data_IF_142222819548
#
_entry.id   IF_142222819548
#
_cell.length_a   1.000
_cell.length_b   1.000
_cell.length_c   1.000
_cell.angle_alpha   90.00
_cell.angle_beta   90.00
_cell.angle_gamma   90.00
#
_symmetry.space_group_name_H-M   'P 1'
#
loop_
_entity.id
_entity.type
_entity.pdbx_description
1 polymer ?
#
# COMPACT_ATOMS: atom_id res chain seq x y z
N UNK A 1 -5.88 -3.82 21.83
CA UNK A 1 -5.46 -5.31 21.56
C UNK A 1 -5.55 -5.46 20.38
N UNK A 2 -5.02 -6.30 20.03
CA UNK A 2 -5.13 -6.51 18.17
C UNK A 2 -6.38 -7.65 17.92
N UNK A 3 -7.18 -7.12 16.97
CA UNK A 3 -8.70 -7.92 16.45
C UNK A 3 -8.78 -8.66 15.74
N UNK A 4 -7.21 -9.02 14.63
CA UNK A 4 -7.59 -10.21 13.84
C UNK A 4 -6.30 -10.96 14.01
N UNK A 5 -5.87 -11.57 13.29
CA UNK A 5 -4.58 -12.60 13.19
C UNK A 5 -3.66 -11.95 13.25
N UNK A 6 -2.35 -11.69 13.92
CA UNK A 6 -1.06 -11.68 13.62
C UNK A 6 -0.32 -12.82 13.10
N UNK A 7 -0.70 -13.77 12.88
CA UNK A 7 -0.19 -15.39 12.77
C UNK A 7 0.79 -15.02 11.58
N UNK A 8 2.54 -15.14 11.34
CA UNK A 8 2.97 -15.74 10.44
C UNK A 8 3.44 -13.95 10.14
N UNK A 9 2.70 -12.72 10.29
CA UNK A 9 3.86 -11.54 10.09
C UNK A 9 4.69 -11.44 11.16
N UNK A 10 6.24 -11.28 11.01
CA UNK A 10 6.74 -10.27 11.72
C UNK A 10 6.47 -8.79 11.77
N UNK A 11 5.79 -8.71 13.68
CA UNK A 11 5.11 -7.32 13.74
C UNK A 11 6.31 -5.91 13.81
N UNK A 12 6.14 -5.39 13.43
CA UNK A 12 7.10 -4.00 13.05
C UNK A 12 6.99 -3.07 14.03
N UNK A 13 7.55 -2.17 14.97
CA UNK A 13 7.07 -1.25 16.28
C UNK A 13 6.72 -0.27 15.60
N UNK A 14 5.65 0.44 16.00
CA UNK A 14 4.53 1.37 15.36
C UNK A 14 4.71 2.65 16.40
N UNK A 15 5.63 3.56 15.98
CA UNK A 15 5.76 4.56 16.71
C UNK A 15 4.79 6.10 15.98
N UNK A 16 5.08 6.29 14.53
CA UNK A 16 4.61 7.19 13.65
C UNK A 16 3.12 6.56 12.92
N UNK A 17 2.33 7.51 12.98
CA UNK A 17 0.69 6.91 12.16
C UNK A 17 1.07 7.43 10.72
N UNK A 18 0.95 6.18 9.78
CA UNK A 18 0.90 7.11 8.26
C UNK A 18 -0.26 6.04 7.70
N UNK A 19 -0.79 7.01 6.72
CA UNK A 19 -1.90 7.38 5.86
C UNK A 19 -1.46 6.23 4.96
N UNK A 20 -2.52 5.30 4.69
CA UNK A 20 -3.11 4.69 3.70
C UNK A 20 -3.22 5.54 2.45
N UNK A 21 -3.22 4.92 1.39
CA UNK A 21 -4.03 5.76 0.07
C UNK A 21 -4.87 4.80 -0.98
N UNK A 22 -5.82 5.21 -1.68
CA UNK A 22 -6.47 3.68 -2.00
C UNK A 22 -7.77 3.53 -1.16
N UNK A 23 -7.91 3.87 0.14
CA UNK A 23 -8.43 2.84 0.74
C UNK A 23 -10.43 3.21 0.63
N UNK A 24 -10.69 4.17 -0.24
CA UNK A 24 -11.58 4.52 -0.86
C UNK A 24 -11.98 3.03 -1.89
N UNK A 25 -11.32 2.82 -1.99
CA UNK A 25 -12.07 1.52 -3.43
C UNK A 25 -11.80 0.23 -2.70
N UNK A 26 -11.94 -0.03 -1.22
CA UNK A 26 -11.75 -0.90 -0.60
C UNK A 26 -12.54 -1.14 0.48
N UNK A 27 -13.62 -0.12 0.64
CA UNK A 27 -14.50 -0.25 1.70
C UNK A 27 -15.43 -1.41 1.91
N UNK A 28 -15.26 -2.39 1.18
CA UNK A 28 -15.81 -3.40 1.17
C UNK A 28 -14.96 -4.21 2.03
N UNK A 29 -13.50 -4.34 2.03
CA UNK A 29 -12.73 -4.86 3.06
C UNK A 29 -12.99 -4.54 4.56
N UNK A 30 -13.10 -3.36 3.99
CA UNK A 30 -13.06 -2.31 5.63
C UNK A 30 -14.11 -2.58 5.88
N UNK A 31 -15.20 -2.24 5.78
CA UNK A 31 -16.83 -2.87 6.47
C UNK A 31 -16.74 -3.72 7.60
N UNK A 32 -16.34 -4.93 6.83
CA UNK A 32 -16.08 -6.33 7.71
C UNK A 32 -15.46 -5.65 9.54
N UNK A 33 -14.50 -4.68 9.48
CA UNK A 33 -13.55 -3.95 10.39
C UNK A 33 -14.96 -2.55 10.89
N UNK A 34 -15.83 -2.14 10.43
CA UNK A 34 -16.34 -1.21 10.33
C UNK A 34 -16.66 -0.66 12.47
N UNK A 35 -16.41 0.22 13.03
CA UNK A 35 -16.55 1.06 13.74
C UNK A 35 -17.51 2.29 13.80
N UNK A 36 -18.16 2.54 15.13
CA UNK A 36 -19.28 3.76 15.58
C UNK A 36 -18.15 4.99 15.28
N UNK A 37 -18.55 5.81 14.92
CA UNK A 37 -17.92 7.75 14.70
C UNK A 37 -16.77 7.31 16.57
N UNK A 38 -15.73 8.28 15.67
CA UNK A 38 -14.98 8.24 17.43
C UNK A 38 -14.25 7.00 18.10
N UNK A 39 -15.02 6.00 17.57
CA UNK A 39 -13.87 4.83 17.75
C UNK A 39 -12.43 4.12 16.60
N UNK A 40 -11.77 3.73 17.32
CA UNK A 40 -10.84 3.03 16.34
C UNK A 40 -11.01 2.04 16.71
N UNK A 41 -10.47 1.29 15.85
CA UNK A 41 -10.35 -0.59 16.15
C UNK A 41 -8.40 -1.05 15.94
N UNK A 42 -8.28 -1.17 16.45
CA UNK A 42 -6.76 -1.82 16.68
C UNK A 42 -7.05 -3.32 15.17
N UNK A 43 -5.90 -3.23 14.42
CA UNK A 43 -5.84 -4.45 13.73
C UNK A 43 -4.68 -4.64 13.19
N UNK A 44 -3.66 -6.23 13.07
CA UNK A 44 -2.77 -6.06 12.42
C UNK A 44 -2.76 -6.25 10.31
N UNK A 45 -2.03 -5.42 9.72
CA UNK A 45 -1.74 -6.06 8.31
C UNK A 45 -0.74 -6.27 7.75
N UNK A 46 -0.50 -7.02 6.66
CA UNK A 46 0.29 -7.14 6.02
C UNK A 46 0.92 -6.48 4.91
N UNK A 47 2.38 -6.25 5.08
CA UNK A 47 2.88 -4.96 3.90
C UNK A 47 3.50 -6.03 2.82
N UNK A 48 3.31 -5.41 1.96
CA UNK A 48 3.94 -6.88 0.59
C UNK A 48 4.24 -5.72 -0.76
N UNK A 49 5.14 -5.83 -1.49
CA UNK A 49 5.51 -5.43 -2.27
C UNK A 49 4.51 -5.35 -3.76
N UNK A 50 3.99 -4.24 -4.50
CA UNK A 50 3.24 -4.13 -4.84
C UNK A 50 4.08 -3.16 -6.33
N UNK A 51 3.57 -3.30 -7.61
CA UNK A 51 4.06 -2.06 -8.85
C UNK A 51 2.50 -0.79 -8.49
N UNK A 52 3.01 0.25 -8.66
CA UNK A 52 2.31 1.63 -8.46
C UNK A 52 1.76 1.52 -9.72
N UNK A 53 -0.01 1.44 -9.52
CA UNK A 53 -0.46 1.41 -10.93
C UNK A 53 -1.30 3.08 -11.69
N UNK A 54 -0.65 4.13 -11.04
CA UNK A 54 -1.32 4.69 -11.48
C UNK A 54 -0.34 6.09 -10.54
N UNK A 55 -0.68 7.43 -11.81
CA UNK A 55 0.11 8.43 -10.98
C UNK A 55 2.01 8.54 -11.81
N UNK A 56 2.42 9.90 -11.16
CA UNK A 56 3.69 9.82 -11.98
C UNK A 56 4.75 9.07 -11.70
N UNK A 57 4.46 8.21 -10.58
CA UNK A 57 5.22 6.59 -10.47
C UNK A 57 5.08 5.37 -10.41
N UNK A 58 4.00 5.51 -11.51
CA UNK A 58 3.74 4.06 -12.27
C UNK A 58 4.74 3.65 -13.03
N UNK A 59 4.49 2.21 -12.35
CA UNK A 59 5.55 1.55 -12.74
C UNK A 59 6.69 1.02 -12.03
N UNK A 60 6.88 2.05 -10.89
CA UNK A 60 7.53 1.90 -9.90
C UNK A 60 7.38 0.90 -8.76
N UNK A 61 8.30 0.24 -7.79
CA UNK A 61 8.06 -0.58 -6.64
C UNK A 61 7.06 0.24 -5.67
N UNK A 62 6.02 0.05 -5.18
CA UNK A 62 5.16 -0.01 -4.14
C UNK A 62 5.17 -0.80 -2.99
N UNK A 63 4.22 -0.07 -1.52
CA UNK A 63 4.27 -1.10 -0.69
C UNK A 63 2.46 -0.85 -0.33
N UNK A 64 2.00 -2.20 -0.88
CA UNK A 64 0.59 -2.60 -0.75
C UNK A 64 0.14 -3.16 0.89
N UNK A 65 -0.72 -2.46 1.12
CA UNK A 65 -1.53 -2.70 2.36
C UNK A 65 -2.20 -4.09 2.42
N UNK A 66 -1.96 -4.68 2.95
CA UNK A 66 -3.35 -6.03 3.00
C UNK A 66 -3.63 -6.54 4.50
N UNK A 67 -5.02 -6.72 4.27
CA UNK A 67 -5.66 -6.99 6.16
C UNK A 67 -6.74 -8.27 5.44
N UNK A 68 -5.84 -9.75 6.41
CA UNK A 68 -6.47 -10.51 6.36
C UNK A 68 -5.95 -11.11 4.41
N UNK A 69 -5.46 -10.59 4.14
CA UNK A 69 -5.06 -10.98 2.91
C UNK A 69 -5.34 -10.24 1.67
N UNK A 70 -6.47 -9.12 2.04
CA UNK A 70 -7.39 -8.38 1.33
C UNK A 70 -6.82 -7.47 0.72
N UNK A 71 -6.29 -6.66 -0.45
CA UNK A 71 -5.72 -5.26 -0.18
C UNK A 71 -6.68 -4.23 0.32
N UNK A 72 -6.13 -3.25 1.00
CA UNK A 72 -6.62 -2.08 1.55
C UNK A 72 -6.26 -0.88 1.10
N UNK A 73 -5.56 -0.93 0.22
CA UNK A 73 -4.70 0.02 -0.43
C UNK A 73 -3.25 0.09 -0.79
N UNK A 74 -2.88 1.35 -0.44
CA UNK A 74 -1.23 1.29 -0.71
C UNK A 74 -0.56 2.32 0.25
N UNK A 75 0.84 2.67 0.16
CA UNK A 75 1.75 3.84 0.56
C UNK A 75 1.88 4.55 -1.00
N UNK A 76 1.81 6.08 -0.28
CA UNK A 76 2.33 7.12 -1.15
C UNK A 76 3.81 6.30 -1.73
N UNK A 77 4.18 6.72 -2.89
CA UNK A 77 5.90 6.46 -3.33
C UNK A 77 6.64 6.31 -2.25
N UNK A 78 6.98 7.91 -2.20
CA UNK A 78 7.54 8.39 -0.96
C UNK A 78 7.51 7.69 0.07
N UNK A 79 6.67 7.23 0.73
CA UNK A 79 6.25 6.31 1.69
C UNK A 79 6.94 5.51 1.85
N UNK A 80 6.71 4.52 0.72
CA UNK A 80 7.51 3.13 0.08
C UNK A 80 8.30 2.81 0.05
N UNK A 81 9.58 4.49 -0.27
CA UNK A 81 10.60 4.27 -0.46
C UNK A 81 11.22 4.67 1.46
N UNK A 82 10.58 4.89 2.01
CA UNK A 82 11.45 5.24 3.48
C UNK A 82 11.07 3.89 3.72
N UNK A 83 10.08 2.94 4.07
CA UNK A 83 9.89 1.62 4.32
C UNK A 83 10.12 0.39 3.63
N UNK A 84 10.75 0.82 2.70
CA UNK A 84 11.44 -0.03 1.81
C UNK A 84 12.59 -1.20 2.29
N UNK A 85 13.13 -0.66 3.25
CA UNK A 85 14.45 -1.29 3.85
C UNK A 85 13.71 -2.18 5.38
N UNK A 86 13.05 -1.82 5.64
CA UNK A 86 11.93 -2.56 7.06
C UNK A 86 11.68 -4.07 6.43
N UNK A 87 10.88 -3.90 5.20
CA UNK A 87 9.94 -4.94 4.06
C UNK A 87 11.20 -5.96 3.86
N UNK A 88 12.15 -5.51 3.12
CA UNK A 88 13.90 -6.38 2.62
C UNK A 88 14.46 -6.87 4.00
N UNK A 89 14.77 -6.06 5.21
CA UNK A 89 15.28 -7.11 6.43
C UNK A 89 14.86 -8.10 6.69
N UNK A 90 13.30 -8.17 6.77
CA UNK A 90 11.84 -8.90 7.11
C UNK A 90 12.21 -10.34 6.43
N UNK A 91 11.79 -10.03 5.13
CA UNK A 91 11.85 -10.64 4.09
C UNK A 91 13.46 -11.71 3.93
N UNK A 92 14.39 -10.78 4.13
CA UNK A 92 15.80 -11.39 4.22
C UNK A 92 15.80 -12.85 5.47
N UNK A 93 14.72 -12.49 6.01
CA UNK A 93 14.75 -13.12 7.42
C UNK A 93 13.76 -14.71 7.05
N UNK A 94 13.41 -14.66 6.06
CA UNK A 94 11.87 -15.58 5.15
C UNK A 94 10.37 -14.92 6.14
N UNK A 95 10.51 -14.00 6.87
CA UNK A 95 9.38 -13.40 7.51
C UNK A 95 8.24 -12.75 6.36
N UNK A 96 7.17 -12.82 6.40
CA UNK A 96 6.21 -11.42 6.09
C UNK A 96 6.58 -10.24 7.15
N UNK A 97 6.15 -9.35 6.22
CA UNK A 97 5.94 -8.03 6.96
C UNK A 97 4.74 -7.39 7.86
N UNK A 98 4.62 -7.55 8.88
CA UNK A 98 3.28 -7.12 9.58
C UNK A 98 3.37 -5.53 10.40
N UNK A 99 2.23 -4.77 10.27
CA UNK A 99 2.58 -3.42 11.04
C UNK A 99 0.85 -3.51 11.82
N UNK A 100 0.96 -3.12 12.90
CA UNK A 100 -0.47 -2.73 13.53
C UNK A 100 -0.90 -1.44 12.68
N UNK A 101 -2.28 -1.45 12.64
CA UNK A 101 -2.87 -0.50 12.08
C UNK A 101 -4.14 0.09 12.58
N UNK A 102 -5.13 1.06 12.80
CA UNK A 102 -6.49 1.38 13.15
C UNK A 102 -7.02 1.81 12.32
N UNK A 103 -8.45 1.04 11.67
CA UNK A 103 -9.91 1.19 11.07
C UNK A 103 -10.28 2.16 12.25
N UNK A 104 -10.67 3.42 11.32
CA UNK A 104 -11.89 3.98 11.33
C UNK A 104 -12.46 5.00 10.66
N UNK A 105 -14.25 5.69 11.09
CA UNK A 105 -14.04 6.27 10.52
C UNK A 105 -13.94 7.91 10.45
N UNK A 106 -13.53 8.29 8.64
CA UNK A 106 -13.34 9.23 8.63
C UNK A 106 -14.53 10.49 8.42
N UNK A 107 -14.08 11.62 8.33
CA UNK A 107 -15.20 12.89 8.44
C UNK A 107 -15.99 13.06 7.06
N UNK A 108 -15.54 12.44 6.39
CA UNK A 108 -15.97 11.49 5.28
C UNK A 108 -17.51 10.77 5.36
N UNK A 109 -17.52 10.17 6.12
CA UNK A 109 -17.83 9.39 6.20
C UNK A 109 -17.45 7.30 6.04
N UNK A 110 -16.24 7.90 4.90
CA UNK A 110 -15.78 6.62 4.76
C UNK A 110 -14.84 5.96 5.90
N UNK A 111 -14.81 4.50 5.74
CA UNK A 111 -14.07 4.19 6.74
C UNK A 111 -12.24 4.12 5.97
N UNK A 112 -11.17 4.44 7.54
CA UNK A 112 -9.73 4.77 6.59
C UNK A 112 -9.04 4.13 7.71
N UNK A 113 -7.87 3.74 7.31
CA UNK A 113 -6.69 2.98 8.02
C UNK A 113 -5.43 3.57 7.94
N UNK A 114 -5.66 3.58 8.92
CA UNK A 114 -3.69 4.24 9.16
C UNK A 114 -2.98 2.79 9.69
N UNK A 115 -1.62 3.16 9.76
CA UNK A 115 -0.30 2.20 9.92
C UNK A 115 -0.01 3.08 11.09
N UNK A 116 0.66 2.15 11.68
CA UNK A 116 1.96 2.67 12.89
C UNK A 116 2.78 2.15 12.14
N UNK A 117 4.08 2.90 12.17
CA UNK A 117 5.39 2.78 11.57
C UNK A 117 6.42 3.11 12.22
N UNK A 118 7.42 2.32 12.02
CA UNK A 118 8.73 2.93 12.61
C UNK A 118 9.11 3.74 12.40
N UNK A 119 9.21 5.03 13.35
CA UNK A 119 10.40 6.46 13.57
C UNK A 119 11.34 6.59 12.90
N UNK A 120 12.38 5.07 13.36
CA UNK A 120 13.30 4.85 12.59
C UNK A 120 13.85 4.09 11.75
N UNK A 121 14.26 4.01 10.73
CA UNK A 121 14.59 3.10 9.69
C UNK A 121 15.46 2.59 10.07
N UNK A 122 15.83 1.17 10.23
CA UNK A 122 17.21 0.80 10.51
C UNK A 122 17.97 0.79 9.20
N UNK A 123 18.76 1.73 9.38
CA UNK A 123 19.75 1.81 7.94
C UNK A 123 21.00 0.90 8.13
N UNK A 124 20.49 -0.62 7.74
CA UNK A 124 20.81 -1.70 7.49
C UNK A 124 21.39 -2.46 6.64
N UNK A 125 20.60 -1.84 5.22
CA UNK A 125 20.81 -2.51 4.24
C UNK A 125 20.04 -1.99 2.79
N UNK A 126 21.12 -0.49 2.56
CA UNK A 126 21.29 -0.08 1.29
C UNK A 126 21.81 -0.93 0.03
N UNK A 127 20.18 -1.62 -0.15
CA UNK A 127 20.03 -2.42 -1.78
C UNK A 127 20.66 -1.55 -2.78
N UNK A 128 21.63 -1.29 -3.57
CA UNK A 128 21.60 -0.43 -4.69
C UNK A 128 20.27 -0.52 -5.44
N UNK A 129 19.43 -0.07 -5.66
CA UNK A 129 18.64 -0.09 -6.77
C UNK A 129 19.78 -0.24 -8.27
N UNK A 130 19.39 -1.61 -8.59
CA UNK A 130 20.38 -1.34 -10.19
C UNK A 130 19.92 -0.15 -10.85
N UNK A 131 20.50 0.89 -11.10
CA UNK A 131 19.95 1.76 -12.56
C UNK A 131 20.03 0.89 -13.36
N UNK A 132 18.39 0.86 -14.10
CA UNK A 132 18.49 0.17 -15.09
C UNK A 132 19.14 0.28 -16.17
N UNK A 133 19.85 -0.82 -16.88
CA UNK A 133 21.22 -0.54 -17.83
C UNK A 133 19.63 -0.33 -19.05
N UNK A 134 20.42 1.29 -19.80
CA UNK A 134 19.62 1.14 -20.69
C UNK A 134 20.38 0.60 -21.84
N UNK A 135 20.00 -0.27 -22.54
CA UNK A 135 20.98 -1.36 -23.11
C UNK A 135 20.30 -0.25 -24.68
N UNK A 136 21.26 0.07 -24.95
CA UNK A 136 21.71 1.05 -26.60
C UNK A 136 21.57 -0.47 -26.82
N UNK A 137 20.85 -1.20 -27.85
CA UNK A 137 21.02 -1.83 -29.28
C UNK A 137 22.15 -0.85 -30.31
N UNK A 138 23.22 -1.00 -30.40
CA UNK A 138 23.89 -0.55 -31.95
C UNK A 138 23.34 -1.19 -32.93
N UNK A 139 22.88 -0.66 -33.87
CA UNK A 139 22.80 -1.41 -35.28
C UNK A 139 23.74 -2.07 -35.81
N UNK A 140 23.74 -3.03 -35.67
CA UNK A 140 24.76 -4.11 -36.44
C UNK A 140 24.14 -4.02 -38.02
N UNK A 141 24.76 -3.45 -38.74
CA UNK A 141 24.76 -3.64 -39.96
C UNK A 141 24.89 -4.82 -40.77
N UNK A 142 24.16 -5.66 -41.16
CA UNK A 142 24.61 -7.13 -42.19
C UNK A 142 25.00 -7.07 -43.57
N UNK A 143 26.24 -6.97 -43.88
CA UNK A 143 26.96 -7.05 -44.49
C UNK A 143 27.12 -8.29 -45.48
N UNK A 144 26.28 -7.93 -46.64
CA UNK A 144 26.11 -9.05 -47.44
C UNK A 144 27.72 -9.51 -48.06
N UNK A 145 28.81 -10.22 -48.25
CA UNK A 145 29.38 -11.40 -48.55
C UNK A 145 29.90 -12.44 -48.08
N UNK A 146 30.00 -13.61 -48.98
CA UNK A 146 29.84 -14.32 -50.41
C UNK A 146 30.92 -15.11 -50.14
N UNK A 147 31.54 -16.20 -50.40
CA UNK A 147 31.97 -17.03 -50.55
C UNK A 147 31.49 -18.96 -50.24
N UNK A 148 30.59 -19.39 -50.76
CA UNK A 148 31.45 -20.31 -52.01
C UNK A 148 32.46 -22.04 -51.19
N UNK A 149 31.87 -22.77 -51.58
CA UNK A 149 32.79 -23.79 -51.66
C UNK A 149 32.56 -24.85 -50.26
N UNK A 150 32.07 -26.03 -50.37
CA UNK A 150 32.07 -27.54 -50.19
C UNK A 150 31.09 -28.48 -50.86
N UNK A 151 31.31 -28.89 -51.93
CA UNK A 151 30.44 -29.65 -52.53
C UNK A 151 31.51 -30.76 -52.41
N UNK A 152 31.01 -32.28 -52.05
CA UNK A 152 31.06 -33.48 -52.72
C UNK A 152 31.09 -34.60 -51.60
N UNK A 153 29.61 -35.20 -51.64
CA UNK A 153 29.53 -36.54 -52.39
C UNK A 153 30.21 -37.11 -51.09
N UNK A 154 29.29 -37.76 -50.82
CA UNK A 154 28.76 -39.61 -50.96
C UNK A 154 27.64 -40.02 -49.85
N UNK A 155 26.55 -40.36 -50.81
CA UNK A 155 26.00 -41.26 -51.72
C UNK A 155 24.36 -41.91 -51.46
N UNK A 156 23.63 -41.84 -51.19
CA UNK A 156 22.48 -42.94 -51.87
C UNK A 156 22.45 -44.72 -50.94
N UNK A 157 21.51 -44.72 -50.55
CA UNK A 157 20.54 -46.10 -50.86
C UNK A 157 19.23 -45.71 -49.61
N UNK A 158 18.42 -45.99 -50.07
CA UNK A 158 17.39 -46.71 -51.26
C UNK A 158 15.81 -46.54 -50.60
N UNK A 159 15.09 -46.88 -51.45
CA UNK A 159 13.49 -46.68 -50.97
C UNK A 159 12.60 -48.02 -50.25
N UNK A 160 11.59 -47.95 -49.37
CA UNK A 160 10.47 -48.35 -49.71
C UNK A 160 10.85 -49.73 -48.55
N UNK A 161 9.73 -49.57 -47.60
CA UNK A 161 8.26 -50.57 -48.15
C UNK A 161 6.89 -50.81 -46.66
N UNK A 162 6.17 -50.48 -46.79
CA UNK A 162 4.92 -50.80 -45.63
C UNK A 162 4.79 -52.11 -45.29
N UNK A 163 4.32 -51.79 -43.93
CA UNK A 163 3.32 -53.38 -43.64
C UNK A 163 3.93 -53.48 -42.26
N UNK A 164 2.34 -54.13 -41.86
CA UNK A 164 2.22 -54.46 -40.08
C UNK A 164 2.41 -56.02 -39.76
N UNK A 165 2.65 -56.69 -38.92
CA UNK A 165 1.62 -57.66 -38.15
C UNK A 165 3.02 -57.84 -36.40
N UNK A 166 1.79 -57.67 -35.38
CA UNK A 166 1.78 -58.84 -34.02
C UNK A 166 2.59 -60.27 -34.20
N UNK A 167 3.62 -60.17 -33.61
CA UNK A 167 3.34 -61.57 -32.53
C UNK A 167 4.27 -61.79 -31.68
N UNK A 168 4.12 -61.54 -30.36
CA UNK A 168 4.68 -62.29 -28.80
C UNK A 168 5.72 -62.71 -28.67
N UNK A 169 6.19 -62.39 -26.94
CA UNK A 169 7.18 -63.07 -26.19
C UNK A 169 8.28 -63.15 -26.42
N UNK A 170 9.05 -62.58 -25.19
CA UNK A 170 9.71 -62.90 -24.32
C UNK A 170 11.11 -63.34 -23.70
N UNK A 171 11.12 -61.78 -22.82
CA UNK A 171 12.08 -62.53 -21.77
C UNK A 171 13.59 -61.19 -21.64
N UNK A 172 13.50 -61.03 -20.58
CA UNK A 172 14.59 -60.73 -20.11
C UNK A 172 15.36 -58.88 -20.27
N UNK A 173 14.93 -58.52 -19.43
CA UNK A 173 15.33 -58.30 -17.75
C UNK A 173 16.08 -56.77 -17.20
N UNK A 174 15.59 -56.41 -16.15
CA UNK A 174 15.95 -55.36 -15.09
C UNK A 174 15.48 -53.78 -15.35
N UNK A 175 14.40 -53.76 -14.94
CA UNK A 175 14.00 -51.98 -13.91
C UNK A 175 13.67 -52.58 -12.59
N UNK A 176 14.32 -52.01 -11.72
CA UNK A 176 14.18 -51.46 -10.32
C UNK A 176 13.42 -50.80 -9.93
N UNK A 177 12.13 -50.56 -10.29
CA UNK A 177 11.36 -49.17 -9.59
C UNK A 177 10.94 -49.10 -7.68
N UNK A 178 11.88 -48.98 -7.65
CA UNK A 178 11.21 -48.86 -5.84
C UNK A 178 10.71 -47.79 -5.12
N UNK A 179 9.52 -48.01 -5.24
CA UNK A 179 8.21 -47.25 -4.83
C UNK A 179 8.00 -47.10 -3.44
N UNK A 180 8.29 -45.75 -2.63
CA UNK A 180 8.66 -45.89 -1.03
C UNK A 180 6.56 -46.30 -0.31
N UNK A 181 7.03 -46.99 0.13
CA UNK A 181 5.52 -47.29 1.09
C UNK A 181 5.33 -46.56 2.25
N UNK A 182 3.90 -46.10 1.85
CA UNK A 182 2.95 -45.13 2.79
C UNK A 182 2.20 -45.51 3.75
N UNK A 183 3.30 -45.76 5.28
CA UNK A 183 2.85 -45.94 6.55
C UNK A 183 1.83 -45.01 6.55
N UNK A 184 0.66 -45.52 7.52
CA UNK A 184 -1.17 -45.11 7.76
C UNK A 184 -0.67 -45.02 9.44
N UNK A 185 -0.25 -44.21 10.05
CA UNK A 185 -0.26 -44.22 11.38
C UNK A 185 -1.62 -43.18 11.72
N UNK A 186 -2.38 -44.08 12.68
CA UNK A 186 -3.53 -44.19 13.37
C UNK A 186 -3.23 -42.91 14.17
N UNK A 187 -3.25 -41.89 14.96
CA UNK A 187 -3.29 -41.21 16.08
C UNK A 187 -4.54 -41.35 16.94
N UNK A 188 -4.28 -41.06 18.03
CA UNK A 188 -5.92 -41.19 19.08
C UNK A 188 -6.63 -40.18 19.11
N UNK A 189 -7.94 -40.94 19.54
CA UNK A 189 -8.62 -39.21 19.29
C UNK A 189 -8.03 -38.09 21.17
N UNK A 190 -7.66 -37.14 20.76
CA UNK A 190 -7.90 -35.70 22.59
C UNK A 190 -9.28 -36.11 22.61
N UNK A 191 -9.52 -35.94 24.18
CA UNK A 191 -10.53 -35.42 24.55
C UNK A 191 -10.31 -33.93 24.93
N UNK A 192 -11.54 -33.50 24.68
CA UNK A 192 -11.93 -32.30 24.72
C UNK A 192 -12.49 -31.53 26.97
N UNK A 193 -11.66 -31.37 26.98
CA UNK A 193 -12.01 -30.99 28.47
C UNK A 193 -12.75 -29.46 28.23
N UNK A 194 -14.09 -29.09 28.72
CA UNK A 194 -15.02 -27.74 28.73
C UNK A 194 -14.79 -27.69 30.22
N UNK A 195 -14.29 -26.41 30.42
CA UNK A 195 -13.95 -25.81 31.68
C UNK A 195 -15.59 -24.95 31.75
N UNK A 196 -16.39 -25.37 32.70
CA UNK A 196 -17.72 -24.52 32.98
C UNK A 196 -16.83 -23.56 34.03
N UNK A 197 -16.94 -21.93 33.69
CA UNK A 197 -16.56 -20.63 34.50
C UNK A 197 -17.93 -20.99 35.47
N UNK A 198 -18.06 -21.11 37.13
CA UNK A 198 -19.13 -20.41 37.63
C UNK A 198 -19.04 -19.37 38.25
N UNK A 199 -20.39 -18.57 37.87
CA UNK A 199 -20.49 -17.20 38.54
C UNK A 199 -21.05 -17.22 39.99
N UNK A 200 -20.20 -17.18 40.58
CA UNK A 200 -21.14 -16.79 41.99
C UNK A 200 -21.54 -15.78 41.92
N UNK A 201 -22.66 -15.54 42.54
CA UNK A 201 -23.64 -14.65 43.03
C UNK A 201 -24.09 -14.36 44.40
N UNK A 202 -23.07 -13.05 45.05
CA UNK A 202 -23.35 -13.05 46.36
C UNK A 202 -24.66 -12.13 46.80
N UNK A 203 -25.55 -12.86 47.60
CA UNK A 203 -26.87 -12.05 48.00
C UNK A 203 -26.43 -11.72 48.84
N UNK A 204 -26.89 -10.14 49.02
CA UNK A 204 -26.83 -9.38 49.92
C UNK A 204 -28.16 -9.12 50.79
N UNK A 205 -28.39 -9.72 51.78
CA UNK A 205 -29.89 -9.50 52.63
C UNK A 205 -29.68 -8.30 53.58
N UNK A 206 -30.36 -6.97 52.80
CA UNK A 206 -30.91 -5.90 53.51
C UNK A 206 -32.05 -6.20 54.58
N UNK A 207 -31.44 -5.68 55.86
CA UNK A 207 -32.82 -5.87 56.69
C UNK A 207 -33.65 -4.72 56.59
N UNK A 208 -35.23 -4.43 56.49
CA UNK A 208 -35.70 -3.15 56.76
C UNK A 208 -36.00 -2.68 58.39
N UNK A 209 -35.77 -1.84 58.50
CA UNK A 209 -36.36 -0.82 59.47
C UNK A 209 -37.98 -0.05 59.71
N UNK A 210 -38.50 -0.64 60.75
CA UNK A 210 -39.90 -0.38 59.88
C UNK A 210 -40.04 1.65 60.32
N UNK A 211 -41.36 1.69 59.48
CA UNK A 211 -41.61 2.67 58.77
C UNK A 211 -42.35 3.83 59.70
N UNK A 212 -42.02 5.27 59.57
CA UNK A 212 -42.38 6.20 60.32
C UNK A 212 -43.13 6.87 59.21
N UNK A 213 -44.27 7.38 59.58
CA UNK A 213 -45.23 8.27 58.99
C UNK A 213 -45.00 9.28 57.98
N UNK A 214 -44.65 9.53 56.49
CA UNK A 214 -44.12 10.83 55.54
C UNK A 214 -45.21 11.74 55.43
N UNK A 215 -45.03 13.02 56.05
CA UNK A 215 -46.25 13.79 55.78
C UNK A 215 -46.19 13.98 54.17
N UNK A 216 -47.20 14.73 53.96
CA UNK A 216 -48.50 14.73 52.84
C UNK A 216 -47.17 15.49 51.84
N UNK A 217 -46.84 15.26 50.40
CA UNK A 217 -46.33 16.19 49.29
C UNK A 217 -46.92 17.40 49.21
N UNK A 218 -45.99 18.22 49.49
CA UNK A 218 -46.35 19.55 48.55
C UNK A 218 -45.83 19.94 47.51
N UNK A 219 -46.96 21.27 46.56
CA UNK A 219 -46.75 20.85 44.99
C UNK A 219 -45.31 21.32 44.51
N UNK A 220 -44.87 21.17 43.83
CA UNK A 220 -43.48 21.30 43.43
C UNK A 220 -43.82 22.17 42.26
N UNK A 221 -43.09 23.41 42.35
CA UNK A 221 -42.69 24.41 41.08
C UNK A 221 -42.40 24.25 39.97
N UNK A 222 -43.03 24.41 39.15
CA UNK A 222 -42.80 24.38 37.66
C UNK A 222 -41.59 25.15 37.53
N UNK A 223 -40.68 24.08 36.29
CA UNK A 223 -39.83 24.41 35.53
C UNK A 223 -39.53 25.74 35.13
N UNK A 224 -38.35 26.60 34.89
CA UNK A 224 -38.64 28.07 34.14
C UNK A 224 -37.93 27.30 32.76
N UNK A 225 -38.21 28.52 31.42
CA UNK A 225 -38.43 27.74 30.51
C UNK A 225 -36.55 27.84 29.69
N UNK A 226 -36.07 26.73 29.49
CA UNK A 226 -34.57 26.67 29.24
C UNK A 226 -34.12 28.23 28.16
N UNK A 227 -33.21 28.66 28.11
CA UNK A 227 -33.04 29.71 27.25
C UNK A 227 -32.52 28.72 25.65
N UNK A 228 -33.35 29.43 24.65
CA UNK A 228 -32.80 28.81 23.03
C UNK A 228 -31.59 29.03 22.91
N UNK A 229 -30.62 27.74 22.30
CA UNK A 229 -29.27 27.82 21.88
C UNK A 229 -28.71 28.87 21.08
N UNK A 230 -28.05 29.33 21.36
CA UNK A 230 -26.96 30.54 20.94
C UNK A 230 -26.48 29.82 19.27
N UNK A 231 -26.81 30.64 18.12
CA UNK A 231 -25.78 30.17 16.47
C UNK A 231 -24.52 29.89 17.30
N UNK A 232 -23.71 28.72 16.39
CA UNK A 232 -22.36 28.26 16.61
C UNK A 232 -21.71 29.26 15.60
N UNK A 233 -20.81 29.89 16.04
CA UNK A 233 -19.82 30.85 15.26
C UNK A 233 -19.55 30.33 13.53
N UNK A 234 -19.78 30.21 12.61
CA UNK A 234 -19.35 29.56 11.51
C UNK A 234 -17.68 29.65 11.52
N UNK A 235 -17.02 27.95 10.79
CA UNK A 235 -15.58 28.65 10.80
C UNK A 235 -15.11 29.94 9.99
N UNK A 236 -14.31 30.41 10.17
CA UNK A 236 -13.44 31.37 8.95
C UNK A 236 -12.74 30.91 8.08
N UNK A 237 -12.66 31.31 6.65
CA UNK A 237 -11.89 30.82 5.85
C UNK A 237 -10.74 30.47 6.14
N UNK A 238 -10.09 29.30 5.83
CA UNK A 238 -8.47 29.24 5.59
C UNK A 238 -7.26 30.01 4.38
N UNK A 239 -6.67 30.47 5.20
CA UNK A 239 -5.93 31.58 4.45
C UNK A 239 -5.56 30.49 2.91
N UNK A 240 -5.65 31.17 2.33
CA UNK A 240 -4.97 30.04 1.12
C UNK A 240 -3.39 29.92 1.04
N UNK A 241 -2.89 28.72 0.28
CA UNK A 241 -1.58 28.05 0.36
C UNK A 241 -1.21 29.65 -0.36
N UNK A 242 0.17 29.82 0.28
CA UNK A 242 1.54 30.65 -0.34
C UNK A 242 1.67 29.76 -1.57
N UNK A 243 1.63 30.73 -2.89
CA UNK A 243 2.15 29.73 -3.93
C UNK A 243 4.08 29.46 -3.73
N UNK A 244 3.92 28.29 -4.07
CA UNK A 244 5.32 27.87 -4.29
C UNK A 244 6.49 28.72 -5.30
N UNK A 245 7.32 28.90 -5.20
CA UNK A 245 8.36 29.20 -5.87
C UNK A 245 8.96 28.30 -6.96
N UNK A 246 9.32 28.27 -8.16
CA UNK A 246 9.94 27.14 -8.77
C UNK A 246 11.16 27.71 -8.94
N UNK A 247 12.21 27.09 -8.20
CA UNK A 247 13.58 26.80 -8.03
C UNK A 247 14.65 27.17 -9.61
N UNK A 248 13.94 26.80 -10.59
CA UNK A 248 14.68 27.08 -11.99
C UNK A 248 14.87 28.91 -12.14
N UNK A 249 14.41 29.83 -11.58
CA UNK A 249 14.13 31.25 -11.77
C UNK A 249 14.56 31.94 -10.39
N UNK A 250 15.12 33.12 -10.38
CA UNK A 250 15.52 34.06 -9.08
C UNK A 250 14.66 34.82 -8.60
N UNK A 251 13.48 34.82 -9.14
CA UNK A 251 12.30 35.35 -8.84
C UNK A 251 11.35 34.38 -8.27
N UNK A 252 10.60 34.88 -7.91
CA UNK A 252 9.29 33.71 -7.49
C UNK A 252 8.18 33.62 -8.61
N UNK A 253 8.62 32.79 -9.28
CA UNK A 253 7.78 32.32 -10.52
C UNK A 253 7.06 31.00 -9.66
N UNK A 254 5.69 31.25 -10.37
CA UNK A 254 4.71 30.50 -9.89
C UNK A 254 4.65 28.84 -10.22
N UNK A 255 4.68 27.95 -9.05
CA UNK A 255 4.27 26.45 -9.74
C UNK A 255 3.16 26.36 -10.85
N UNK A 256 3.56 26.46 -11.90
CA UNK A 256 1.74 26.28 -12.54
C UNK A 256 2.11 25.02 -13.74
N UNK A 257 1.37 24.77 -14.47
CA UNK A 257 1.80 23.68 -16.14
C UNK A 257 1.76 24.82 -16.74
N UNK A 258 2.00 25.83 -16.67
CA UNK A 258 2.11 26.92 -17.86
C UNK A 258 2.58 27.71 -17.22
N UNK A 259 3.56 29.36 -17.67
CA UNK A 259 4.01 30.65 -16.87
C UNK A 259 4.00 31.64 -17.62
N UNK A 260 3.47 32.18 -18.30
CA UNK A 260 3.74 33.62 -18.78
C UNK A 260 4.34 34.23 -18.08
N UNK A 261 4.88 35.36 -19.19
CA UNK A 261 5.04 36.64 -18.95
C UNK A 261 3.97 37.78 -19.10
N UNK A 262 4.28 38.57 -17.71
CA UNK A 262 3.21 39.73 -17.48
C UNK A 262 2.84 40.59 -18.83
N UNK A 263 2.14 40.83 -19.03
CA UNK A 263 1.78 41.86 -19.90
C UNK A 263 1.71 41.21 -21.31
N UNK A 264 2.12 40.40 -21.75
CA UNK A 264 2.27 39.58 -22.97
C UNK A 264 0.59 38.58 -23.49
N UNK A 265 0.77 37.88 -24.73
CA UNK A 265 -0.47 37.11 -25.10
C UNK A 265 -0.22 35.94 -24.47
N UNK A 266 -0.13 35.76 -23.70
CA UNK A 266 -0.18 34.37 -22.54
C UNK A 266 -1.48 33.84 -22.39
N UNK A 267 -1.39 32.78 -22.60
CA UNK A 267 -2.89 32.14 -22.02
C UNK A 267 -2.67 31.48 -20.96
N UNK A 268 -1.71 31.02 -20.53
CA UNK A 268 -1.52 30.59 -19.25
C UNK A 268 -1.93 30.96 -18.04
N UNK A 269 -2.40 29.55 -16.85
CA UNK A 269 -2.66 29.94 -15.95
C UNK A 269 -2.56 30.96 -14.84
N UNK A 270 -0.78 31.30 -15.39
CA UNK A 270 -0.03 31.89 -13.72
C UNK A 270 0.63 33.28 -15.20
N UNK A 271 1.29 34.21 -14.49
CA UNK A 271 1.97 35.46 -14.98
C UNK A 271 2.86 35.51 -14.06
N UNK A 272 3.85 35.74 -14.51
CA UNK A 272 5.02 36.96 -13.46
C UNK A 272 5.50 37.78 -14.42
N UNK A 273 5.92 39.06 -13.85
CA UNK A 273 6.41 40.11 -13.93
C UNK A 273 7.90 40.12 -14.29
N UNK A 274 8.71 40.25 -15.42
CA UNK A 274 9.94 39.98 -15.37
C UNK A 274 10.56 41.63 -14.45
N UNK A 275 12.26 41.71 -15.36
CA UNK A 275 12.78 40.83 -15.60
C UNK A 275 13.15 40.07 -14.49
N UNK A 276 13.36 38.58 -15.05
CA UNK A 276 13.70 37.49 -14.16
C UNK A 276 14.88 36.66 -14.59
N UNK A 277 16.03 36.07 -13.77
CA UNK A 277 16.96 35.46 -13.92
C UNK A 277 16.89 33.95 -13.89
N UNK A 278 16.99 33.70 -15.15
CA UNK A 278 17.17 31.85 -15.21
C UNK A 278 18.24 30.94 -14.94
N UNK A 279 17.90 30.18 -13.48
CA UNK A 279 19.19 30.11 -12.73
C UNK A 279 19.30 28.52 -13.07
N UNK A 280 18.54 28.25 -13.38
CA UNK A 280 18.65 26.28 -13.85
C UNK A 280 18.10 26.12 -15.66
N UNK A 281 17.07 25.54 -15.75
CA UNK A 281 16.28 25.22 -16.99
C UNK A 281 15.38 26.01 -17.35
N UNK A 282 14.73 26.95 -18.26
CA UNK A 282 13.91 27.50 -18.53
C UNK A 282 12.56 26.44 -19.26
N UNK A 283 11.66 26.24 -18.10
CA UNK A 283 10.98 25.21 -18.27
C UNK A 283 9.70 25.88 -18.69
N UNK A 284 9.35 27.04 -18.44
CA UNK A 284 8.22 27.64 -19.31
C UNK A 284 8.44 28.64 -20.06
N UNK A 285 9.70 28.69 -20.71
CA UNK A 285 9.81 28.99 -22.31
C UNK A 285 10.07 30.59 -22.14
N UNK A 286 10.12 31.33 -21.03
CA UNK A 286 10.12 32.76 -20.51
C UNK A 286 11.22 33.41 -20.69
N UNK A 287 12.05 32.77 -21.96
CA UNK A 287 13.56 33.12 -22.27
C UNK A 287 13.49 33.34 -23.38
N UNK A 288 13.11 33.72 -24.60
CA UNK A 288 12.79 33.39 -25.94
C UNK A 288 14.43 33.63 -26.52
N UNK A 289 15.25 34.17 -25.97
CA UNK A 289 16.40 34.65 -27.51
C UNK A 289 17.38 34.15 -26.29
N UNK A 290 17.42 33.16 -25.05
CA UNK A 290 18.30 32.35 -24.28
C UNK A 290 19.52 33.21 -24.03
N UNK A 291 19.31 34.23 -23.40
CA UNK A 291 20.20 35.15 -22.90
C UNK A 291 20.75 34.92 -21.03
N UNK A 292 20.02 33.89 -20.39
CA UNK A 292 19.63 33.75 -18.80
C UNK A 292 18.66 35.03 -18.67
N UNK A 293 17.82 35.80 -18.94
CA UNK A 293 16.74 36.79 -18.81
C UNK A 293 15.32 36.37 -19.32
N UNK A 294 14.73 36.24 -18.00
CA UNK A 294 13.24 35.54 -18.70
C UNK A 294 12.29 36.83 -18.61
N UNK A 295 10.80 37.39 -19.39
CA UNK A 295 10.58 38.38 -19.66
C UNK A 295 10.96 39.75 -19.54
N UNK A 296 11.69 39.85 -20.54
CA UNK A 296 12.47 41.04 -20.58
C UNK A 296 11.33 42.16 -21.33
#
# INVERSE_FOLDING_TARGET
>A
MIENSAAGLVMVPGDVTVTVTGEQHHQDVLSRYAVPDGVTRHVAVNLTWCVIAAGKHRGQRGIEVRLDGYRVGELTFLMSQRYAPVLTHVESGGGSTGCAAFVQRGGNGLLQISLRMPREIPRGAIVPVPAARRSWMAPVAIGVAGLLGFFFVIGIVGAALSGPTDVNNAAAGLSSTTAPTTTTTVAPPTSTTTSTTTTTTTTTTTTTPPAVPQPKPQPQPQPNPQPKPQPIPQPQPQPAPKPACDPNYGGCVPIATDVDCAGGSGNGPAYVAGPIRVIGTDIYGLDHDKDGTACE
#
